data_IF_969342999293
#
_entry.id   IF_969342999293
#
_cell.length_a   1.000
_cell.length_b   1.000
_cell.length_c   1.000
_cell.angle_alpha   90.00
_cell.angle_beta   90.00
_cell.angle_gamma   90.00
#
_symmetry.space_group_name_H-M   'P 1'
#
loop_
_entity.id
_entity.type
_entity.pdbx_description
1 polymer ?
#
# COMPACT_ATOMS: atom_id res chain seq x y z
N UNK A 1 -19.16 -16.70 -26.52
CA UNK A 1 -18.26 -17.63 -25.49
C UNK A 1 -18.58 -18.85 -26.04
N UNK A 2 -18.06 -19.84 -25.66
CA UNK A 2 -17.99 -21.35 -26.04
C UNK A 2 -18.19 -22.36 -25.02
N UNK A 3 -18.23 -23.25 -24.93
CA UNK A 3 -18.54 -24.15 -23.30
C UNK A 3 -17.06 -24.65 -23.25
N UNK A 4 -17.09 -25.11 -22.05
CA UNK A 4 -15.14 -25.11 -22.02
C UNK A 4 -15.68 -26.55 -21.92
N UNK A 5 -14.83 -27.78 -22.42
CA UNK A 5 -14.80 -29.03 -22.35
C UNK A 5 -14.70 -29.86 -20.55
N UNK A 6 -13.88 -28.62 -19.93
CA UNK A 6 -13.95 -29.31 -18.35
C UNK A 6 -14.58 -27.98 -17.69
N UNK A 7 -15.43 -28.41 -16.91
CA UNK A 7 -16.31 -27.41 -16.11
C UNK A 7 -16.24 -27.88 -14.92
N UNK A 8 -15.74 -26.47 -13.82
CA UNK A 8 -14.93 -26.42 -12.81
C UNK A 8 -16.35 -25.31 -11.76
N UNK A 9 -16.31 -25.58 -10.41
CA UNK A 9 -17.30 -25.29 -9.52
C UNK A 9 -16.53 -24.75 -8.82
N UNK A 10 -16.75 -23.30 -8.36
CA UNK A 10 -15.96 -22.34 -7.79
C UNK A 10 -17.03 -21.43 -6.59
N UNK A 11 -16.76 -21.82 -5.48
CA UNK A 11 -17.64 -21.13 -4.32
C UNK A 11 -16.60 -20.42 -3.31
N UNK A 12 -17.47 -19.27 -2.89
CA UNK A 12 -16.74 -18.30 -1.86
C UNK A 12 -17.75 -17.94 -0.68
N UNK A 13 -17.11 -18.58 0.48
CA UNK A 13 -18.25 -17.92 1.68
C UNK A 13 -17.52 -17.00 2.96
N UNK A 14 -17.53 -15.59 2.65
CA UNK A 14 -16.89 -14.78 3.63
C UNK A 14 -17.08 -15.20 5.08
N UNK A 15 -16.07 -15.69 5.45
CA UNK A 15 -16.30 -15.63 6.74
C UNK A 15 -16.47 -14.65 8.22
N UNK A 16 -16.12 -13.52 7.88
CA UNK A 16 -16.30 -12.57 8.49
C UNK A 16 -17.76 -12.11 8.45
N UNK A 17 -18.30 -12.00 7.22
CA UNK A 17 -19.69 -11.61 6.81
C UNK A 17 -20.64 -12.95 7.39
N UNK A 18 -20.41 -14.28 7.32
CA UNK A 18 -20.80 -15.07 8.31
C UNK A 18 -21.05 -15.30 9.79
N UNK A 19 -19.52 -14.80 10.69
CA UNK A 19 -19.38 -14.78 11.73
C UNK A 19 -20.75 -13.69 12.05
N UNK A 20 -20.49 -12.42 11.70
CA UNK A 20 -21.59 -11.43 11.58
C UNK A 20 -22.93 -11.50 11.82
N UNK A 21 -23.43 -12.39 10.33
CA UNK A 21 -24.84 -12.79 10.45
C UNK A 21 -24.95 -13.47 11.96
N UNK A 22 -24.45 -14.90 12.53
CA UNK A 22 -24.30 -15.59 13.46
C UNK A 22 -24.00 -14.89 14.41
N UNK A 23 -23.24 -13.88 14.76
CA UNK A 23 -23.14 -13.11 15.93
C UNK A 23 -24.60 -12.07 16.58
N UNK A 24 -24.74 -11.09 14.95
CA UNK A 24 -25.06 -10.27 15.78
C UNK A 24 -26.34 -10.27 15.26
N UNK A 25 -26.92 -11.55 15.03
CA UNK A 25 -28.21 -12.00 15.04
C UNK A 25 -28.67 -12.69 16.19
N UNK A 26 -27.88 -13.10 17.19
CA UNK A 26 -27.93 -13.94 18.22
C UNK A 26 -28.75 -15.67 17.52
N UNK A 27 -27.79 -16.26 16.49
CA UNK A 27 -27.83 -17.27 15.68
C UNK A 27 -29.60 -17.19 15.21
N UNK A 28 -29.67 -16.17 14.10
CA UNK A 28 -30.80 -15.56 13.50
C UNK A 28 -32.01 -15.92 14.14
N UNK A 29 -32.13 -15.64 15.37
CA UNK A 29 -33.08 -15.02 16.35
C UNK A 29 -33.40 -13.86 16.99
N UNK A 30 -32.57 -12.82 16.60
CA UNK A 30 -32.89 -11.29 16.36
C UNK A 30 -32.34 -10.58 15.77
N UNK A 31 -32.98 -10.00 14.78
CA UNK A 31 -32.55 -9.20 13.42
C UNK A 31 -32.39 -7.45 14.14
N UNK A 32 -32.66 -7.32 15.74
CA UNK A 32 -32.46 -5.64 16.07
C UNK A 32 -31.57 -5.27 15.78
N UNK A 33 -30.45 -5.74 16.49
CA UNK A 33 -29.16 -5.07 16.68
C UNK A 33 -28.56 -4.32 15.29
N UNK A 34 -27.35 -4.08 15.37
CA UNK A 34 -26.49 -3.22 13.98
C UNK A 34 -25.96 -4.48 13.90
N UNK A 35 -25.67 -5.10 12.53
CA UNK A 35 -25.31 -5.93 11.86
C UNK A 35 -24.13 -5.28 10.94
N UNK A 36 -22.74 -6.05 11.49
CA UNK A 36 -21.86 -5.34 11.24
C UNK A 36 -20.42 -6.69 10.92
N UNK A 37 -19.76 -6.83 10.31
CA UNK A 37 -18.53 -7.31 10.37
C UNK A 37 -17.52 -6.83 11.43
N UNK A 38 -17.44 -6.02 11.66
CA UNK A 38 -16.59 -5.47 12.57
C UNK A 38 -17.70 -5.29 14.13
N UNK A 39 -18.27 -6.03 14.25
CA UNK A 39 -19.24 -6.28 15.45
C UNK A 39 -18.97 -7.80 16.02
N UNK A 40 -17.98 -8.41 15.41
CA UNK A 40 -17.79 -9.37 15.83
C UNK A 40 -16.31 -9.80 16.93
N UNK A 41 -16.16 -11.08 17.25
CA UNK A 41 -15.04 -11.14 18.08
C UNK A 41 -14.01 -11.39 17.14
N UNK A 42 -13.87 -11.52 16.00
CA UNK A 42 -12.76 -11.07 15.47
C UNK A 42 -12.11 -9.55 15.69
N UNK A 43 -12.71 -8.42 15.41
CA UNK A 43 -12.57 -7.39 15.67
C UNK A 43 -12.37 -6.78 16.66
N UNK A 44 -13.69 -6.91 17.81
CA UNK A 44 -13.64 -6.61 18.83
C UNK A 44 -12.46 -6.99 20.08
N UNK A 45 -11.56 -7.54 20.08
CA UNK A 45 -9.95 -7.24 20.80
C UNK A 45 -9.16 -6.16 20.43
N UNK A 46 -9.31 -6.00 18.61
CA UNK A 46 -8.24 -5.08 18.11
C UNK A 46 -9.00 -3.59 18.54
N UNK A 47 -10.53 -3.57 18.64
CA UNK A 47 -10.95 -2.10 18.79
C UNK A 47 -10.78 -1.85 20.24
N UNK A 48 -11.10 -2.69 21.08
CA UNK A 48 -10.62 -3.04 22.90
C UNK A 48 -9.15 -1.88 22.78
N UNK A 49 -8.30 -2.56 22.41
CA UNK A 49 -6.88 -2.06 22.19
C UNK A 49 -6.83 -0.62 21.85
N UNK A 50 -7.82 -0.36 20.48
CA UNK A 50 -7.62 0.89 20.24
C UNK A 50 -8.00 2.19 20.82
N UNK A 51 -9.25 1.84 21.17
CA UNK A 51 -9.74 2.54 22.43
C UNK A 51 -9.35 2.87 23.63
N UNK A 52 -8.27 1.82 24.31
CA UNK A 52 -7.23 1.72 25.46
C UNK A 52 -6.43 3.05 25.11
N UNK A 53 -5.90 3.00 23.99
CA UNK A 53 -5.00 3.70 23.30
C UNK A 53 -4.92 5.12 23.11
N UNK A 54 -6.16 5.30 22.18
CA UNK A 54 -6.55 6.54 21.74
C UNK A 54 -7.14 7.22 22.52
N UNK A 55 -7.94 6.98 23.57
CA UNK A 55 -9.12 7.20 24.44
C UNK A 55 -10.12 7.45 23.79
N UNK A 56 -10.82 7.23 22.33
CA UNK A 56 -11.74 6.87 21.65
C UNK A 56 -12.66 5.85 21.89
N UNK A 57 -13.67 5.88 21.87
CA UNK A 57 -15.19 4.70 21.93
C UNK A 57 -15.63 4.63 20.24
N UNK A 58 -15.53 3.09 19.95
CA UNK A 58 -15.97 3.06 18.68
C UNK A 58 -17.86 2.76 18.65
N UNK A 59 -18.51 3.00 18.09
CA UNK A 59 -19.75 3.53 18.22
C UNK A 59 -20.61 2.35 17.42
N UNK A 60 -19.91 1.94 16.29
CA UNK A 60 -20.56 1.60 14.90
C UNK A 60 -21.50 2.05 14.11
N UNK A 61 -21.05 3.43 14.30
CA UNK A 61 -21.78 4.40 13.19
C UNK A 61 -21.33 3.47 11.66
N UNK A 62 -22.62 3.93 10.86
CA UNK A 62 -22.57 3.66 9.37
C UNK A 62 -22.49 4.93 9.05
N UNK A 63 -21.84 5.52 7.74
CA UNK A 63 -21.85 5.99 7.28
C UNK A 63 -23.16 6.61 6.62
N UNK A 64 -23.87 7.82 6.23
CA UNK A 64 -25.23 7.90 5.11
C UNK A 64 -24.64 7.47 3.97
N UNK A 65 -25.85 6.84 3.29
CA UNK A 65 -25.57 6.65 1.96
C UNK A 65 -25.23 7.76 1.27
N UNK A 66 -24.52 8.35 0.63
CA UNK A 66 -24.44 9.17 -0.27
C UNK A 66 -23.86 10.62 0.28
N UNK A 67 -23.55 10.44 1.74
CA UNK A 67 -22.06 11.52 2.35
C UNK A 67 -20.95 11.09 2.09
N UNK A 68 -20.08 12.18 2.30
CA UNK A 68 -18.76 11.78 2.75
C UNK A 68 -18.59 11.80 4.60
N UNK A 69 -17.80 11.16 4.94
CA UNK A 69 -17.75 10.55 6.09
C UNK A 69 -17.57 12.21 7.12
N UNK A 70 -17.34 13.08 6.08
CA UNK A 70 -17.20 14.53 7.12
C UNK A 70 -17.81 15.26 8.11
N UNK A 71 -19.23 14.76 7.86
CA UNK A 71 -20.52 15.80 8.60
C UNK A 71 -20.44 14.98 9.99
N UNK A 72 -20.52 13.87 10.89
CA UNK A 72 -20.32 13.13 11.69
C UNK A 72 -19.06 13.27 12.49
N UNK A 73 -18.35 14.14 13.21
CA UNK A 73 -17.25 13.18 14.12
C UNK A 73 -16.85 11.98 14.75
N UNK A 74 -18.27 11.04 14.58
CA UNK A 74 -17.96 9.87 14.94
C UNK A 74 -18.00 8.60 14.27
N UNK A 75 -18.33 9.43 13.11
CA UNK A 75 -18.51 8.07 12.01
C UNK A 75 -17.01 8.51 11.16
N UNK A 76 -16.35 9.66 11.77
CA UNK A 76 -14.63 9.57 11.10
C UNK A 76 -14.18 9.13 12.04
N UNK A 77 -14.71 9.07 13.22
CA UNK A 77 -13.50 8.10 14.64
C UNK A 77 -13.47 6.73 14.21
N UNK A 78 -15.50 6.16 13.84
CA UNK A 78 -15.96 4.59 13.72
C UNK A 78 -15.01 4.20 12.48
N UNK A 79 -14.94 5.10 11.27
CA UNK A 79 -14.21 4.43 9.56
C UNK A 79 -12.76 4.64 10.05
N UNK A 80 -11.60 5.36 11.11
CA UNK A 80 -10.04 5.46 11.50
C UNK A 80 -9.94 3.86 12.54
N UNK A 81 -11.07 3.20 13.13
CA UNK A 81 -10.74 2.55 13.42
C UNK A 81 -11.05 0.89 12.87
N UNK A 82 -11.92 1.04 12.19
CA UNK A 82 -12.14 -0.19 11.13
C UNK A 82 -10.98 0.15 10.15
N UNK A 83 -10.56 0.85 9.23
CA UNK A 83 -9.39 0.76 8.21
C UNK A 83 -7.83 0.19 9.78
N UNK A 84 -8.26 1.29 10.63
CA UNK A 84 -7.04 0.52 11.48
C UNK A 84 -7.12 -0.71 11.23
N UNK A 85 -8.26 -2.02 12.06
CA UNK A 85 -8.14 -2.39 12.02
C UNK A 85 -8.46 -4.11 11.10
N UNK A 86 -8.49 -3.38 10.03
CA UNK A 86 -8.67 -3.79 8.62
C UNK A 86 -7.09 -3.92 8.47
N UNK A 87 -6.30 -3.06 8.33
CA UNK A 87 -4.91 -3.02 7.87
C UNK A 87 -3.93 -3.86 8.29
N UNK A 88 -4.12 -3.63 9.87
CA UNK A 88 -3.07 -4.90 10.58
C UNK A 88 -3.43 -5.98 10.44
N UNK A 89 -4.06 -6.36 10.62
CA UNK A 89 -4.71 -7.71 9.66
C UNK A 89 -4.05 -7.70 8.70
N UNK A 90 -4.24 -7.18 7.78
CA UNK A 90 -3.73 -7.46 5.94
C UNK A 90 -2.37 -7.78 6.06
N UNK A 91 -1.35 -6.63 6.52
CA UNK A 91 -0.50 -6.73 7.31
C UNK A 91 0.68 -7.60 7.50
N UNK A 92 -0.03 -8.03 8.67
CA UNK A 92 0.56 -9.20 9.91
C UNK A 92 0.52 -10.15 9.03
N UNK A 93 -0.32 -10.95 8.01
CA UNK A 93 -0.51 -11.75 7.33
C UNK A 93 0.08 -11.52 5.93
N UNK A 94 0.12 -10.44 5.44
CA UNK A 94 1.61 -10.13 4.35
C UNK A 94 2.56 -10.73 4.69
N UNK A 95 2.87 -9.40 5.81
CA UNK A 95 4.40 -9.82 6.31
C UNK A 95 4.85 -11.53 6.75
N UNK A 96 3.84 -11.86 7.41
CA UNK A 96 4.13 -13.35 8.05
C UNK A 96 4.46 -14.28 6.28
N UNK A 97 3.74 -13.96 5.33
CA UNK A 97 4.29 -14.81 4.40
C UNK A 97 5.26 -14.01 3.47
N UNK A 98 5.97 -13.16 3.78
CA UNK A 98 7.35 -13.05 3.65
C UNK A 98 6.89 -11.66 2.48
N UNK A 99 5.70 -10.89 2.02
CA UNK A 99 5.64 -9.40 1.48
C UNK A 99 6.32 -8.17 2.59
N UNK A 100 7.37 -7.80 2.11
CA UNK A 100 8.23 -6.54 2.80
C UNK A 100 7.69 -5.50 2.07
N UNK A 101 7.29 -4.28 3.12
CA UNK A 101 6.76 -3.03 2.13
C UNK A 101 7.63 -2.46 1.40
N UNK A 102 8.02 -1.67 0.29
CA UNK A 102 9.07 -1.60 -0.38
C UNK A 102 8.33 -0.69 -1.72
N UNK A 103 9.05 0.06 -2.86
CA UNK A 103 8.33 0.59 -3.65
C UNK A 103 7.93 0.36 -4.78
N UNK A 104 7.70 -1.17 -5.00
CA UNK A 104 7.79 -1.80 -6.06
C UNK A 104 7.06 -2.92 -5.93
N UNK A 105 5.97 -3.54 -6.89
CA UNK A 105 4.74 -4.71 -6.47
C UNK A 105 4.26 -4.79 -5.42
N UNK A 106 4.18 -5.95 -5.09
CA UNK A 106 3.40 -6.65 -3.66
C UNK A 106 3.86 -5.72 -2.81
N UNK A 107 5.32 -5.11 -2.63
CA UNK A 107 5.87 -4.51 -1.32
C UNK A 107 5.01 -3.27 -1.29
N UNK A 108 5.08 -2.62 -2.34
CA UNK A 108 4.17 -1.19 -2.69
C UNK A 108 3.22 -0.92 -1.87
N UNK A 109 2.40 -1.91 -2.31
CA UNK A 109 0.77 -2.39 -1.54
C UNK A 109 0.97 -2.69 -0.29
N UNK A 110 1.78 -3.48 0.22
CA UNK A 110 2.17 -3.32 1.90
C UNK A 110 2.11 -1.79 2.46
N UNK A 111 3.13 -1.42 1.91
CA UNK A 111 3.38 0.18 1.59
C UNK A 111 2.07 1.14 1.92
N UNK A 112 1.30 0.63 0.83
CA UNK A 112 0.19 1.64 0.90
C UNK A 112 -0.43 1.50 2.10
N UNK A 113 -0.84 0.53 2.48
CA UNK A 113 -1.93 -0.54 3.68
C UNK A 113 -1.49 0.54 4.98
N UNK A 114 -0.29 0.46 5.22
CA UNK A 114 0.76 0.93 6.38
C UNK A 114 0.46 2.04 6.57
N UNK A 115 0.48 3.16 5.25
CA UNK A 115 0.64 4.50 4.95
C UNK A 115 -0.79 5.03 5.46
N UNK A 116 -2.05 4.61 4.77
CA UNK A 116 -3.28 4.58 5.11
C UNK A 116 -3.51 4.27 6.67
N UNK A 117 -3.29 3.43 6.95
CA UNK A 117 -3.32 2.70 8.30
C UNK A 117 -3.18 4.17 9.75
N UNK A 118 -1.95 4.39 9.31
CA UNK A 118 -1.25 5.86 10.21
C UNK A 118 -2.14 7.11 10.37
N UNK A 119 -2.12 7.23 8.91
CA UNK A 119 -2.79 8.64 8.45
C UNK A 119 -3.90 8.36 9.58
N UNK A 120 -5.64 7.94 9.44
CA UNK A 120 -6.32 7.03 9.87
C UNK A 120 -6.00 7.19 11.68
N UNK A 121 -4.68 6.58 11.99
CA UNK A 121 -4.00 7.00 13.20
C UNK A 121 -3.90 8.28 13.93
N UNK A 122 -3.54 8.80 12.61
CA UNK A 122 -3.85 10.36 13.16
C UNK A 122 -5.16 11.01 13.82
N UNK A 123 -6.19 10.52 12.74
CA UNK A 123 -7.75 11.45 13.15
C UNK A 123 -7.88 10.71 14.59
N UNK A 124 -7.40 9.82 14.85
CA UNK A 124 -7.65 9.17 16.28
C UNK A 124 -7.09 9.60 17.55
N UNK A 125 -5.62 10.86 16.78
CA UNK A 125 -5.35 11.42 18.23
C UNK A 125 -3.54 10.96 18.13
N UNK A 126 -2.72 9.49 17.41
CA UNK A 126 -1.71 8.99 17.40
C UNK A 126 -1.23 9.96 16.87
N UNK A 127 0.19 10.03 17.59
CA UNK A 127 1.12 10.82 17.37
C UNK A 127 2.49 10.31 17.04
N UNK A 128 2.65 9.07 18.41
CA UNK A 128 3.44 8.76 18.41
C UNK A 128 3.44 7.01 17.42
N UNK A 129 4.02 6.28 17.07
CA UNK A 129 4.07 4.90 16.70
C UNK A 129 2.93 4.10 18.01
N UNK A 130 2.31 3.69 17.44
CA UNK A 130 1.35 2.84 17.67
C UNK A 130 1.04 1.22 17.03
N UNK A 131 0.90 1.24 15.94
CA UNK A 131 0.13 0.73 15.03
C UNK A 131 0.91 -1.20 15.44
N UNK A 132 2.27 -0.79 15.39
CA UNK A 132 3.02 -2.32 15.60
C UNK A 132 2.48 -2.87 16.80
N UNK A 133 2.04 -2.25 17.78
CA UNK A 133 1.41 -2.42 19.36
C UNK A 133 -0.13 -3.99 18.90
N UNK A 134 -0.72 -3.31 17.76
CA UNK A 134 -1.84 -3.87 17.61
C UNK A 134 -1.61 -5.79 17.24
N UNK A 135 -0.13 -5.40 16.60
CA UNK A 135 0.24 -7.74 16.18
C UNK A 135 -0.10 -8.12 17.54
N UNK A 136 0.30 -8.02 18.87
CA UNK A 136 0.21 -8.58 19.41
C UNK A 136 -1.21 -9.08 20.08
N UNK A 137 -1.78 -8.22 19.57
CA UNK A 137 -3.47 -8.33 20.09
C UNK A 137 -4.12 -9.58 19.10
N UNK A 138 -3.41 -9.33 17.72
CA UNK A 138 -4.06 -10.11 16.47
C UNK A 138 -3.81 -11.29 16.60
N UNK A 139 -2.50 -11.40 17.32
CA UNK A 139 -1.43 -13.10 17.18
C UNK A 139 -2.39 -13.75 18.64
N UNK A 140 -2.98 -13.12 19.45
CA UNK A 140 -3.72 -13.43 20.51
C UNK A 140 -5.17 -13.91 19.98
N UNK A 141 -5.88 -13.42 18.78
CA UNK A 141 -6.97 -13.55 18.28
C UNK A 141 -7.13 -14.44 17.65
N UNK A 142 -5.27 -14.82 16.41
CA UNK A 142 -6.15 -15.61 15.76
C UNK A 142 -5.08 -16.86 15.20
N UNK A 143 -3.83 -16.84 15.88
CA UNK A 143 -2.83 -17.18 16.47
C UNK A 143 -2.87 -18.92 16.78
N UNK A 144 -4.09 -19.57 17.01
CA UNK A 144 -4.48 -20.75 17.07
C UNK A 144 -4.76 -21.41 15.81
N UNK A 145 -5.01 -20.55 14.46
CA UNK A 145 -5.29 -20.39 13.45
C UNK A 145 -4.31 -20.66 12.60
N UNK A 146 -3.83 -19.33 12.53
CA UNK A 146 -2.65 -19.15 11.98
C UNK A 146 -1.21 -18.73 12.53
N UNK A 147 -0.49 -19.85 13.00
CA UNK A 147 0.67 -19.82 13.89
C UNK A 147 1.90 -19.05 13.01
N UNK A 148 1.73 -19.05 12.06
CA UNK A 148 2.98 -18.49 11.32
C UNK A 148 2.79 -16.88 11.45
N UNK A 149 1.95 -16.64 12.34
CA UNK A 149 1.67 -14.81 12.48
C UNK A 149 2.78 -14.89 14.13
N UNK A 150 2.04 -15.80 15.30
CA UNK A 150 2.80 -16.24 16.14
C UNK A 150 4.67 -16.17 16.10
N UNK A 151 4.69 -16.91 15.49
CA UNK A 151 6.54 -17.92 14.55
C UNK A 151 6.94 -16.56 14.21
N UNK A 152 6.32 -15.29 13.63
CA UNK A 152 7.06 -14.17 12.93
C UNK A 152 6.54 -13.26 13.75
N UNK A 153 5.74 -13.06 14.74
CA UNK A 153 4.95 -11.72 15.54
C UNK A 153 6.52 -10.99 16.06
N UNK A 154 7.71 -11.39 16.09
CA UNK A 154 8.60 -9.97 16.26
C UNK A 154 9.11 -9.53 14.71
N UNK A 155 9.62 -10.25 13.93
CA UNK A 155 9.59 -9.54 12.83
C UNK A 155 8.19 -9.19 12.09
N UNK A 156 7.30 -9.22 12.81
CA UNK A 156 6.05 -8.33 11.59
C UNK A 156 6.40 -6.54 12.69
N UNK A 157 6.39 -6.92 14.19
CA UNK A 157 6.18 -6.17 14.70
C UNK A 157 7.38 -4.57 14.50
N UNK A 158 8.43 -5.77 14.44
CA UNK A 158 9.50 -4.44 13.93
C UNK A 158 9.57 -4.21 12.14
N UNK A 159 9.34 -4.81 11.54
CA UNK A 159 8.94 -3.89 10.40
C UNK A 159 7.87 -3.16 10.39
N UNK A 160 6.46 -3.24 10.92
CA UNK A 160 6.07 -2.65 11.18
C UNK A 160 6.12 -1.24 12.22
N UNK A 161 7.03 -1.21 12.94
CA UNK A 161 7.19 -0.16 13.53
C UNK A 161 8.27 0.93 12.58
N UNK A 162 9.19 0.28 12.24
CA UNK A 162 10.16 0.58 11.49
C UNK A 162 9.64 1.60 10.21
N UNK A 163 8.82 0.99 9.20
CA UNK A 163 8.17 1.49 8.25
C UNK A 163 7.38 2.89 8.82
N UNK A 164 6.35 2.53 10.34
CA UNK A 164 5.46 3.93 10.77
C UNK A 164 6.23 4.98 11.19
N UNK A 165 7.70 3.88 11.71
CA UNK A 165 8.82 5.52 12.52
C UNK A 165 9.39 6.36 10.92
N UNK A 166 9.53 5.70 10.20
CA UNK A 166 10.17 6.54 9.18
C UNK A 166 8.93 7.45 8.49
N UNK A 167 7.34 6.71 8.37
CA UNK A 167 6.58 7.33 7.67
C UNK A 167 6.09 8.72 8.43
N UNK A 168 6.17 8.73 9.81
CA UNK A 168 5.83 9.63 10.57
C UNK A 168 6.57 10.72 10.73
N UNK A 169 8.18 10.80 10.51
CA UNK A 169 8.77 12.19 10.38
C UNK A 169 8.22 13.07 8.88
N UNK A 170 7.68 12.26 7.75
CA UNK A 170 7.11 12.61 6.99
C UNK A 170 5.45 13.68 6.65
N UNK A 171 4.94 12.74 7.59
CA UNK A 171 3.25 12.70 7.78
C UNK A 171 2.94 14.20 7.85
N UNK A 172 3.40 14.29 8.97
CA UNK A 172 2.94 15.50 9.94
C UNK A 172 3.02 17.12 8.74
N UNK A 173 4.30 16.90 8.08
CA UNK A 173 4.73 17.93 7.54
C UNK A 173 4.51 17.93 6.28
N UNK A 174 3.73 16.86 5.12
CA UNK A 174 3.17 16.76 4.40
C UNK A 174 1.40 17.10 4.44
N UNK A 175 1.43 16.45 5.49
CA UNK A 175 -0.54 16.95 5.96
C UNK A 175 -0.78 18.50 6.03
N UNK A 176 0.28 19.15 6.37
CA UNK A 176 0.47 20.75 6.43
C UNK A 176 0.87 21.47 5.60
N UNK A 177 1.08 20.72 4.34
CA UNK A 177 1.51 21.13 3.07
C UNK A 177 0.24 21.04 2.21
N UNK A 178 -0.14 19.96 2.01
CA UNK A 178 -1.35 19.45 1.70
C UNK A 178 -2.36 20.63 1.63
N UNK A 179 -2.65 20.43 3.62
CA UNK A 179 -3.76 21.47 3.53
C UNK A 179 -3.75 23.12 3.15
N UNK A 180 -2.39 23.46 3.39
CA UNK A 180 -2.04 24.82 2.70
C UNK A 180 -2.61 24.78 1.04
N UNK A 181 -1.65 23.81 0.49
CA UNK A 181 -1.95 23.48 -1.47
C UNK A 181 -3.50 23.73 -1.57
N UNK A 182 -4.30 23.42 -0.93
CA UNK A 182 -5.48 22.85 -1.09
C UNK A 182 -6.13 24.75 -0.37
N UNK A 183 -5.89 24.92 0.59
CA UNK A 183 -6.27 26.46 0.38
C UNK A 183 -5.91 27.74 -0.59
N UNK A 184 -4.77 27.52 -1.28
CA UNK A 184 -4.13 27.90 -2.46
C UNK A 184 -5.45 27.74 -3.64
N UNK A 185 -5.67 26.55 -3.77
CA UNK A 185 -6.19 25.84 -4.88
C UNK A 185 -8.00 26.48 -4.88
N UNK A 186 -8.71 26.27 -3.63
CA UNK A 186 -10.06 26.95 -3.08
C UNK A 186 -10.38 28.14 -3.47
N UNK A 187 -8.79 28.79 -3.25
CA UNK A 187 -9.21 30.35 -3.74
C UNK A 187 -9.39 30.67 -5.31
N UNK A 188 -8.63 29.86 -6.09
CA UNK A 188 -8.20 30.01 -7.47
C UNK A 188 -10.30 29.24 -8.22
N UNK A 189 -10.21 28.02 -7.38
CA UNK A 189 -11.55 27.51 -7.58
C UNK A 189 -13.26 28.14 -7.81
N UNK A 190 -13.45 29.77 -6.98
CA UNK A 190 -14.61 30.38 -6.98
C UNK A 190 -14.98 30.64 -7.95
N UNK A 191 -14.16 30.28 -9.39
CA UNK A 191 -15.17 30.69 -10.34
C UNK A 191 -15.82 29.34 -11.30
N UNK A 192 -16.49 28.43 -10.28
CA UNK A 192 -17.08 27.55 -11.29
C UNK A 192 -16.00 26.25 -12.57
N UNK A 193 -14.83 26.28 -11.70
CA UNK A 193 -14.21 25.06 -12.59
C UNK A 193 -13.58 23.99 -11.77
N UNK A 194 -13.27 22.60 -11.93
CA UNK A 194 -13.70 21.12 -11.39
C UNK A 194 -12.54 21.21 -10.66
N UNK A 195 -13.38 20.35 -9.03
CA UNK A 195 -12.56 20.06 -8.29
C UNK A 195 -11.84 19.25 -8.33
N UNK A 196 -10.37 19.41 -8.81
CA UNK A 196 -9.30 18.54 -9.32
C UNK A 196 -7.78 19.14 -8.69
N UNK A 197 -7.09 18.38 -7.82
CA UNK A 197 -5.78 18.78 -7.68
C UNK A 197 -5.24 18.41 -8.55
N UNK A 198 -4.32 20.02 -9.16
CA UNK A 198 -3.26 19.84 -10.09
C UNK A 198 -2.13 18.30 -10.27
N UNK A 199 -1.28 17.97 -11.16
CA UNK A 199 -0.71 16.84 -11.31
C UNK A 199 1.01 17.62 -11.06
N UNK A 200 0.80 19.00 -10.67
CA UNK A 200 1.98 19.75 -10.63
C UNK A 200 2.34 19.79 -9.17
N UNK A 201 0.74 20.38 -8.24
CA UNK A 201 0.57 20.12 -7.23
C UNK A 201 1.04 18.41 -5.95
N UNK A 202 0.49 17.87 -7.24
CA UNK A 202 0.67 16.54 -6.33
C UNK A 202 2.21 15.73 -6.76
N UNK A 203 2.73 16.30 -7.46
CA UNK A 203 3.92 15.94 -7.96
C UNK A 203 5.08 16.82 -6.97
N UNK A 204 4.70 18.01 -6.81
CA UNK A 204 5.27 18.68 -5.62
C UNK A 204 5.69 17.91 -4.55
N UNK A 205 4.14 17.39 -4.35
CA UNK A 205 3.74 16.77 -2.69
C UNK A 205 5.18 15.34 -2.56
N UNK A 206 4.91 14.85 -3.84
CA UNK A 206 5.67 13.68 -4.04
C UNK A 206 6.92 14.02 -3.93
N UNK A 207 7.71 14.56 -4.99
CA UNK A 207 9.18 14.38 -5.63
C UNK A 207 10.06 15.80 -3.80
N UNK A 208 9.15 17.04 -3.69
CA UNK A 208 9.72 17.72 -2.38
C UNK A 208 9.65 16.82 -1.67
N UNK A 209 8.45 16.61 -1.20
CA UNK A 209 8.23 16.83 0.65
C UNK A 209 7.70 15.16 0.75
N UNK A 210 8.03 14.33 -0.30
CA UNK A 210 7.57 12.74 -0.15
C UNK A 210 6.25 12.93 0.31
N UNK A 211 5.15 13.20 0.11
CA UNK A 211 4.59 12.71 0.92
C UNK A 211 3.76 11.87 -0.47
N UNK A 212 2.75 10.34 -0.04
CA UNK A 212 2.65 10.04 -1.01
C UNK A 212 1.20 9.88 -1.78
N UNK A 213 1.65 9.72 -2.80
CA UNK A 213 0.39 10.42 -4.42
C UNK A 213 -1.01 9.41 -4.01
N UNK A 214 -0.61 8.20 -3.19
CA UNK A 214 -2.20 7.59 -2.48
C UNK A 214 -2.82 7.88 -1.62
N UNK A 215 -1.74 8.90 -0.82
CA UNK A 215 -2.59 9.88 0.65
C UNK A 215 -2.82 10.97 0.12
N UNK A 216 -2.16 11.47 -1.18
CA UNK A 216 -3.26 12.70 -1.82
C UNK A 216 -4.42 12.48 -2.44
N UNK A 217 -4.51 11.22 -3.28
CA UNK A 217 -5.93 10.82 -3.91
C UNK A 217 -6.89 10.89 -2.33
N UNK A 218 -6.41 9.97 -1.55
CA UNK A 218 -7.43 9.43 -0.26
C UNK A 218 -8.35 11.06 0.00
N UNK A 219 -7.42 11.69 0.72
CA UNK A 219 -7.44 12.96 1.15
C UNK A 219 -8.07 13.94 -0.07
N UNK A 220 -8.23 13.85 -0.97
CA UNK A 220 -8.64 14.54 -2.31
C UNK A 220 -10.52 13.78 -2.18
N UNK A 221 -10.46 12.66 -2.46
CA UNK A 221 -11.16 12.37 -2.55
C UNK A 221 -12.43 12.39 -1.04
N UNK A 222 -11.57 12.46 -0.05
CA UNK A 222 -12.78 12.79 1.54
C UNK A 222 -13.20 14.18 0.96
N UNK A 223 -12.12 15.05 0.56
CA UNK A 223 -13.06 16.79 0.23
C UNK A 223 -13.72 16.60 -0.91
N UNK A 224 -14.02 15.49 -1.56
CA UNK A 224 -14.84 15.64 -2.81
C UNK A 224 -14.17 16.20 -4.03
N UNK A 225 -12.83 16.35 -4.01
CA UNK A 225 -11.60 16.24 -5.08
C UNK A 225 -11.01 15.52 -6.05
N UNK A 226 -10.31 15.49 -6.74
CA UNK A 226 -10.05 14.46 -7.77
C UNK A 226 -8.56 15.03 -8.11
N UNK A 227 -7.69 14.40 -8.45
CA UNK A 227 -6.47 14.32 -8.72
C UNK A 227 -6.06 14.27 -10.16
N UNK A 228 -5.39 15.05 -10.69
CA UNK A 228 -4.63 14.68 -12.23
C UNK A 228 -3.44 13.77 -12.36
N UNK A 229 -3.92 12.46 -12.17
CA UNK A 229 -3.01 11.76 -12.10
C UNK A 229 -2.27 11.23 -13.43
N UNK A 230 -2.73 11.76 -14.82
CA UNK A 230 -2.16 11.87 -15.88
C UNK A 230 -1.24 12.94 -16.10
N UNK A 231 -1.44 14.19 -15.73
CA UNK A 231 -0.14 15.75 -15.17
C UNK A 231 0.81 15.12 -14.49
N UNK A 232 0.53 14.42 -13.26
CA UNK A 232 1.52 13.58 -12.41
C UNK A 232 2.63 12.65 -13.20
N UNK A 233 1.86 11.82 -13.96
CA UNK A 233 2.75 10.92 -14.33
C UNK A 233 3.59 11.17 -15.55
N UNK A 234 2.97 12.50 -16.34
CA UNK A 234 4.13 12.96 -17.25
C UNK A 234 5.14 13.83 -16.49
N UNK A 235 4.72 14.16 -15.48
CA UNK A 235 5.78 14.68 -14.76
C UNK A 235 6.97 13.98 -14.05
N UNK A 236 6.49 12.40 -13.33
CA UNK A 236 7.49 11.57 -13.34
C UNK A 236 8.72 11.27 -14.64
N UNK A 237 7.85 10.92 -15.49
CA UNK A 237 8.35 10.58 -17.06
C UNK A 237 9.30 11.54 -16.95
N UNK A 238 9.22 13.03 -17.22
CA UNK A 238 10.27 13.75 -17.19
C UNK A 238 11.24 13.84 -16.01
N UNK A 239 11.15 13.51 -14.87
CA UNK A 239 12.07 13.48 -13.78
C UNK A 239 12.81 12.42 -13.90
N UNK A 240 12.15 10.78 -14.04
CA UNK A 240 13.16 9.79 -14.56
C UNK A 240 14.07 10.13 -16.11
N UNK A 241 13.69 10.88 -17.04
CA UNK A 241 14.45 11.49 -18.43
C UNK A 241 15.47 12.21 -17.91
N UNK A 242 15.04 13.01 -16.96
CA UNK A 242 16.62 13.98 -16.60
C UNK A 242 17.17 12.64 -15.47
N UNK A 243 16.85 12.21 -15.27
CA UNK A 243 17.41 11.07 -14.01
C UNK A 243 18.64 10.53 -14.79
N UNK A 244 18.05 9.41 -15.71
CA UNK A 244 19.07 9.06 -17.42
C UNK A 244 19.66 9.38 -17.50
N UNK A 245 19.48 11.40 -18.35
CA UNK A 245 20.65 11.94 -18.66
C UNK A 245 21.65 12.15 -18.16
N UNK A 246 21.66 11.79 -16.92
CA UNK A 246 22.56 12.70 -15.57
C UNK A 246 23.25 10.83 -15.54
N UNK A 247 23.21 10.66 -15.51
CA UNK A 247 23.33 8.77 -15.77
C UNK A 247 24.67 8.54 -16.91
N UNK A 248 25.84 8.37 -16.61
CA UNK A 248 26.83 8.82 -17.40
C UNK A 248 26.32 6.37 -17.80
N UNK A 249 25.97 6.54 -19.11
CA UNK A 249 25.92 4.96 -19.66
C UNK A 249 27.31 4.72 -20.38
N UNK A 250 27.63 3.37 -19.65
CA UNK A 250 28.87 2.97 -20.07
C UNK A 250 27.87 2.16 -20.83
N UNK A 251 27.91 2.36 -22.10
CA UNK A 251 27.49 1.31 -23.21
C UNK A 251 28.54 0.42 -22.97
N UNK A 252 28.03 -0.97 -22.59
CA UNK A 252 28.41 -2.19 -23.00
C UNK A 252 27.93 -2.36 -24.70
N UNK A 253 28.74 -2.15 -25.77
CA UNK A 253 27.73 -2.20 -26.86
C UNK A 253 28.21 -3.59 -27.04
N UNK A 254 27.31 -4.56 -27.10
CA UNK A 254 27.65 -6.02 -27.75
C UNK A 254 27.69 -5.34 -29.68
N UNK A 255 28.81 -5.45 -30.18
CA UNK A 255 28.78 -4.73 -31.69
C UNK A 255 27.69 -6.17 -32.28
N UNK A 256 26.14 -5.86 -32.28
CA UNK A 256 25.63 -6.65 -33.62
C UNK A 256 26.17 -5.82 -35.02
N UNK A 257 27.19 -6.39 -35.15
CA UNK A 257 28.16 -6.27 -36.68
C UNK A 257 27.39 -7.80 -37.10
N UNK A 258 27.00 -7.83 -38.21
CA UNK A 258 26.95 -9.36 -38.69
C UNK A 258 28.51 -10.39 -38.85
N UNK A 259 28.50 -10.55 -37.22
CA UNK A 259 29.36 -12.14 -37.32
C UNK A 259 28.85 -13.36 -38.02
N UNK A 260 28.91 -13.21 -39.06
CA UNK A 260 28.73 -15.12 -39.64
C UNK A 260 29.51 -15.91 -38.65
N UNK A 261 29.31 -15.81 -37.64
CA UNK A 261 29.95 -17.39 -36.79
C UNK A 261 28.98 -17.99 -36.12
N UNK A 262 29.04 -19.22 -35.97
CA UNK A 262 28.11 -19.81 -35.97
C UNK A 262 27.72 -20.10 -34.30
N UNK A 263 26.53 -20.20 -34.17
CA UNK A 263 26.10 -19.89 -32.10
C UNK A 263 26.91 -20.82 -31.46
N UNK A 264 27.39 -20.27 -29.84
CA UNK A 264 28.57 -20.63 -29.27
C UNK A 264 27.72 -21.98 -28.49
N UNK A 265 28.12 -23.24 -28.40
CA UNK A 265 26.91 -24.12 -27.51
C UNK A 265 27.56 -24.29 -26.12
N UNK A 266 26.06 -23.97 -25.67
CA UNK A 266 26.18 -23.79 -23.83
C UNK A 266 26.88 -25.34 -23.41
N UNK A 267 27.79 -25.52 -22.79
CA UNK A 267 27.97 -27.01 -22.16
C UNK A 267 27.79 -27.19 -20.72
N UNK A 268 27.88 -25.67 -20.05
CA UNK A 268 27.86 -25.68 -18.17
C UNK A 268 26.20 -26.35 -17.93
N UNK A 269 25.48 -27.42 -18.24
CA UNK A 269 24.74 -28.25 -17.50
C UNK A 269 25.20 -29.06 -17.51
N UNK A 270 26.47 -29.77 -18.09
CA UNK A 270 27.26 -30.95 -18.22
C UNK A 270 28.72 -31.02 -17.46
N UNK A 271 29.51 -29.58 -17.77
CA UNK A 271 30.64 -29.35 -17.68
C UNK A 271 31.31 -27.67 -16.94
N UNK A 272 31.89 -27.80 -15.22
CA UNK A 272 31.68 -26.71 -15.19
C UNK A 272 32.95 -26.00 -15.36
N UNK A 273 34.32 -27.02 -16.50
CA UNK A 273 35.60 -26.72 -17.38
C UNK A 273 35.55 -26.74 -18.95
N UNK A 274 35.70 -26.16 -19.78
CA UNK A 274 36.07 -27.08 -21.23
C UNK A 274 37.14 -26.40 -22.15
N UNK A 275 37.88 -26.84 -22.64
CA UNK A 275 38.51 -26.26 -23.65
C UNK A 275 37.96 -26.11 -24.94
N UNK A 276 38.18 -24.74 -25.66
CA UNK A 276 37.06 -24.11 -26.23
C UNK A 276 38.08 -23.38 -27.35
N UNK A 277 38.03 -23.07 -28.60
CA UNK A 277 39.10 -22.29 -29.97
C UNK A 277 38.28 -21.51 -29.82
N UNK A 278 39.32 -20.24 -29.72
CA UNK A 278 38.79 -18.82 -30.27
C UNK A 278 38.47 -18.87 -31.62
N UNK A 279 37.17 -18.78 -32.45
CA UNK A 279 37.64 -18.72 -33.45
C UNK A 279 37.69 -16.91 -34.37
N UNK A 280 37.03 -16.01 -33.73
CA UNK A 280 37.15 -14.60 -34.24
C UNK A 280 37.34 -13.59 -32.75
N UNK A 281 38.21 -12.69 -32.65
CA UNK A 281 38.49 -11.90 -31.82
C UNK A 281 38.52 -10.46 -32.36
N UNK A 282 37.65 -9.29 -31.98
CA UNK A 282 36.99 -7.89 -32.60
C UNK A 282 38.31 -6.92 -32.08
N UNK A 283 38.57 -6.11 -32.30
CA UNK A 283 39.61 -5.20 -31.70
C UNK A 283 38.62 -4.21 -30.95
N UNK A 284 39.16 -4.08 -29.61
CA UNK A 284 38.44 -3.02 -29.09
C UNK A 284 38.40 -1.60 -29.85
N UNK A 285 37.56 -0.94 -29.13
CA UNK A 285 36.39 0.29 -29.32
C UNK A 285 37.82 1.67 -28.81
N UNK A 286 38.53 1.22 -28.27
CA UNK A 286 39.73 1.96 -27.32
C UNK A 286 40.60 1.94 -27.84
N UNK A 287 41.56 3.05 -28.08
CA UNK A 287 43.12 2.94 -28.45
C UNK A 287 43.88 1.67 -28.01
N UNK A 288 43.54 1.09 -26.54
CA UNK A 288 44.59 0.13 -25.72
C UNK A 288 43.90 -1.00 -25.38
N UNK A 289 42.17 -1.16 -26.27
CA UNK A 289 41.82 -2.25 -25.47
C UNK A 289 42.77 -3.40 -26.99
N UNK A 290 43.15 -4.21 -26.96
CA UNK A 290 43.37 -5.21 -27.67
C UNK A 290 42.03 -6.29 -28.06
#
# INVERSE_FOLDING_TARGET
FAPLPQRHVDTGMGFERVTAIIQDTKNLSDFSGTISNYETDIFRPIFDEIEKLSGKKYASTLPDQGQSAIRNPQSAVDVAFRVVADHIRALSFAIADGIIPSNEGRGYVSRRILRRAVRYGRTLGFHEPFFFKLVDVLAKTMGDVFPEVCTKQKSIKETIRREEESFNKTLDEGLTIFDRAMQFDIEMTKAGVPREISGEIAFKLYDTYGFPLDLTELMARERGLTVDIAGFEKLMEQQRERGRKAQKKEEISVEEGELKVEPTKFLGYDFLETEAVIDTVLPGKKPNEL
#
